data_IF_176081347320
#
_entry.id   IF_176081347320
#
_cell.length_a   1.000
_cell.length_b   1.000
_cell.length_c   1.000
_cell.angle_alpha   90.00
_cell.angle_beta   90.00
_cell.angle_gamma   90.00
#
_symmetry.space_group_name_H-M   'P 1'
#
loop_
_entity.id
_entity.type
_entity.pdbx_description
1 polymer ?
#
# COMPACT_ATOMS: atom_id res chain seq x y z
N UNK A 1 13.43 -6.35 14.11
CA UNK A 1 12.93 -5.67 13.08
C UNK A 1 11.82 -6.16 12.78
N UNK A 2 10.50 -5.30 12.59
CA UNK A 2 9.58 -5.88 11.88
C UNK A 2 9.10 -4.98 11.01
N UNK A 3 8.73 -5.22 9.86
CA UNK A 3 7.92 -4.58 8.67
C UNK A 3 6.59 -4.05 8.95
N UNK A 4 6.26 -3.12 8.80
CA UNK A 4 4.79 -2.73 8.90
C UNK A 4 4.00 -2.82 7.32
N UNK A 5 3.35 -3.12 6.94
CA UNK A 5 2.45 -2.69 5.74
C UNK A 5 1.47 -1.95 6.31
N UNK A 6 1.17 -0.62 5.44
CA UNK A 6 0.38 0.56 5.32
C UNK A 6 -0.48 0.26 3.89
N UNK A 7 -1.86 0.29 3.98
CA UNK A 7 -2.64 0.34 2.96
C UNK A 7 -3.44 1.77 2.72
N UNK A 8 -2.75 2.44 2.15
CA UNK A 8 -3.84 3.66 1.30
C UNK A 8 -5.18 2.96 0.82
N UNK A 9 -6.18 2.57 1.52
CA UNK A 9 -7.52 2.15 0.96
C UNK A 9 -8.75 2.79 0.36
N UNK A 10 -7.99 4.51 -0.35
CA UNK A 10 -8.78 4.80 -0.93
C UNK A 10 -8.36 4.37 -2.43
N UNK A 11 -9.54 4.30 -2.78
CA UNK A 11 -9.69 3.69 -4.18
C UNK A 11 -9.20 2.76 -4.73
N UNK A 12 -8.85 1.37 -3.15
CA UNK A 12 -8.37 0.44 -3.16
C UNK A 12 -8.83 -0.99 -3.62
N UNK A 13 -8.67 -1.58 -4.75
CA UNK A 13 -9.71 -2.76 -5.12
C UNK A 13 -8.48 -4.54 -4.50
N UNK A 14 -7.50 -3.74 -3.93
CA UNK A 14 -6.31 -5.13 -3.58
C UNK A 14 -6.48 -5.15 -1.91
N UNK A 15 -6.93 -4.20 -0.92
CA UNK A 15 -6.92 -4.23 0.61
C UNK A 15 -6.87 -5.73 0.69
N UNK A 16 -8.06 -6.89 0.54
CA UNK A 16 -8.08 -7.88 1.23
C UNK A 16 -7.10 -8.68 1.01
N UNK A 17 -6.44 -8.95 -0.47
CA UNK A 17 -5.74 -9.34 -1.22
C UNK A 17 -4.18 -8.94 -0.29
N UNK A 18 -3.79 -8.14 -0.02
CA UNK A 18 -3.27 -7.51 0.97
C UNK A 18 -2.85 -8.07 2.41
N UNK A 19 -4.31 -7.84 2.95
CA UNK A 19 -4.40 -8.34 4.38
C UNK A 19 -3.98 -10.05 4.20
N UNK A 20 -4.59 -10.55 3.16
CA UNK A 20 -4.57 -12.01 3.06
C UNK A 20 -3.02 -12.57 3.27
N UNK A 21 -2.12 -11.72 2.53
CA UNK A 21 -0.64 -11.93 2.25
C UNK A 21 0.02 -11.21 3.81
N UNK A 22 -0.29 -10.08 4.07
CA UNK A 22 0.33 -10.16 5.39
C UNK A 22 -0.44 -10.97 6.36
N UNK A 23 -1.29 -11.08 6.86
CA UNK A 23 -1.59 -12.54 7.46
C UNK A 23 -0.83 -14.02 7.41
N UNK A 24 -0.55 -14.18 6.07
CA UNK A 24 0.82 -15.64 6.07
C UNK A 24 1.67 -15.61 5.99
N UNK A 25 2.39 -13.85 6.21
CA UNK A 25 3.71 -13.47 6.21
C UNK A 25 3.69 -12.80 7.72
N UNK A 26 3.02 -13.13 8.26
CA UNK A 26 2.85 -12.50 9.78
C UNK A 26 3.84 -11.09 9.97
N UNK A 27 3.45 -10.22 9.30
CA UNK A 27 3.55 -8.70 8.86
C UNK A 27 2.47 -7.71 9.65
N UNK A 28 2.79 -6.88 10.94
CA UNK A 28 1.43 -6.05 10.80
C UNK A 28 1.01 -4.77 9.94
N UNK A 29 0.29 -4.96 10.22
CA UNK A 29 -0.73 -4.06 9.20
C UNK A 29 -1.54 -2.45 9.37
N UNK A 30 -1.75 -1.66 8.80
CA UNK A 30 -2.44 -0.46 9.31
C UNK A 30 -2.88 -0.29 7.67
N UNK A 31 -4.34 -0.05 8.14
CA UNK A 31 -5.47 0.15 6.94
C UNK A 31 -5.83 1.83 7.17
N UNK A 32 -5.51 2.88 6.38
CA UNK A 32 -5.87 4.11 6.26
C UNK A 32 -6.40 4.40 5.33
N UNK A 33 -7.69 5.52 5.83
CA UNK A 33 -8.67 5.91 5.43
C UNK A 33 -9.34 6.83 6.18
N UNK A 34 -10.36 7.68 5.13
CA UNK A 34 -11.00 8.94 5.57
C UNK A 34 -11.76 8.13 6.65
N UNK A 35 -12.88 9.22 7.49
CA UNK A 35 -13.97 8.90 7.90
C UNK A 35 -14.91 8.45 7.06
N UNK A 36 -15.41 8.88 6.24
CA UNK A 36 -16.25 8.27 5.18
C UNK A 36 -16.12 6.24 5.01
N UNK A 37 -15.17 6.01 5.23
CA UNK A 37 -14.82 5.05 4.60
C UNK A 37 -15.21 3.50 5.67
N UNK A 38 -15.77 2.66 5.53
CA UNK A 38 -15.74 1.71 6.31
C UNK A 38 -14.64 0.82 6.49
N UNK A 39 -13.61 0.98 7.50
CA UNK A 39 -12.09 -0.08 7.15
C UNK A 39 -12.06 -0.91 7.42
N UNK A 40 -13.09 -1.06 8.71
CA UNK A 40 -13.45 -2.49 9.25
C UNK A 40 -14.19 -3.36 8.35
N UNK A 41 -14.79 -3.36 7.48
CA UNK A 41 -15.60 -4.39 6.61
C UNK A 41 -14.28 -5.05 5.92
N UNK A 42 -13.06 -4.66 5.86
CA UNK A 42 -11.58 -5.28 5.28
C UNK A 42 -10.96 -6.66 6.23
N UNK A 43 -11.27 -6.45 7.54
CA UNK A 43 -10.91 -6.60 8.90
C UNK A 43 -11.54 -8.09 8.93
N UNK A 44 -11.27 -9.09 9.18
CA UNK A 44 -11.95 -10.46 9.65
C UNK A 44 -12.57 -10.27 11.24
N UNK A 45 -13.16 -10.80 12.03
CA UNK A 45 -13.71 -10.77 13.05
C UNK A 45 -12.74 -11.32 14.05
N UNK A 46 -11.82 -12.29 14.01
CA UNK A 46 -10.98 -12.97 14.57
C UNK A 46 -9.45 -12.54 14.37
N UNK A 47 -9.22 -11.36 13.49
CA UNK A 47 -7.44 -10.77 13.56
C UNK A 47 -7.61 -10.51 14.28
N UNK A 48 -6.66 -10.23 15.26
CA UNK A 48 -5.75 -9.30 16.28
C UNK A 48 -5.50 -7.92 15.87
N UNK A 49 -5.96 -7.40 16.80
CA UNK A 49 -6.01 -5.96 16.55
C UNK A 49 -5.23 -5.08 16.83
N UNK A 50 -4.18 -5.59 17.69
CA UNK A 50 -3.13 -5.19 18.50
C UNK A 50 -1.99 -6.10 18.49
N UNK A 51 -0.50 -5.67 19.02
CA UNK A 51 0.11 -6.32 19.18
C UNK A 51 0.43 -7.29 20.06
N UNK A 52 -0.33 -6.45 21.39
CA UNK A 52 -0.44 -7.58 22.39
C UNK A 52 -1.51 -8.62 22.22
N UNK A 53 -2.39 -8.67 20.89
CA UNK A 53 -3.67 -9.70 20.84
C UNK A 53 -2.34 -10.25 19.85
N UNK A 54 -1.55 -10.35 18.83
CA UNK A 54 -0.88 -11.03 18.14
C UNK A 54 -0.27 -12.22 18.35
N UNK A 55 -0.56 -13.01 17.34
CA UNK A 55 0.11 -14.48 17.64
C UNK A 55 0.86 -14.96 16.49
N UNK A 56 2.52 -14.45 16.65
CA UNK A 56 3.22 -14.82 15.48
C UNK A 56 3.60 -13.45 14.76
N UNK A 57 3.13 -12.16 14.99
CA UNK A 57 3.59 -10.89 14.56
C UNK A 57 2.43 -10.38 13.45
N UNK A 58 1.27 -10.88 13.25
CA UNK A 58 0.42 -10.31 12.29
C UNK A 58 -0.89 -9.75 12.84
N UNK A 59 -1.08 -8.37 13.13
CA UNK A 59 -2.15 -7.91 13.65
C UNK A 59 -2.48 -6.41 12.92
N UNK A 60 -3.83 -6.18 12.87
CA UNK A 60 -4.42 -4.85 11.98
C UNK A 60 -5.10 -3.84 13.00
N UNK A 61 -4.52 -3.03 12.57
CA UNK A 61 -5.06 -1.05 12.77
C UNK A 61 -5.52 -0.50 11.82
N UNK A 62 -6.99 -0.09 12.07
CA UNK A 62 -7.56 0.68 11.12
C UNK A 62 -7.31 2.22 12.03
N UNK A 63 -6.88 3.22 10.66
CA UNK A 63 -6.85 4.43 11.02
C UNK A 63 -7.58 5.69 10.11
N UNK A 64 -8.77 5.53 11.07
CA UNK A 64 -9.80 6.57 10.21
C UNK A 64 -8.93 7.87 10.67
N UNK A 65 -8.69 8.74 9.55
CA UNK A 65 -8.03 9.72 9.61
C UNK A 65 -9.38 11.44 8.95
N UNK A 66 -9.26 12.74 9.14
CA UNK A 66 -10.03 13.26 9.15
C UNK A 66 -10.39 13.55 7.08
N UNK A 67 -11.65 14.56 6.92
CA UNK A 67 -12.00 14.42 5.34
C UNK A 67 -10.73 15.95 5.19
N UNK A 68 -10.40 14.89 4.03
CA UNK A 68 -9.32 15.92 3.71
C UNK A 68 -8.70 15.57 2.14
N UNK A 69 -7.70 16.15 1.51
CA UNK A 69 -7.61 15.00 -0.15
C UNK A 69 -6.40 14.38 0.13
N UNK A 70 -5.44 14.88 1.42
CA UNK A 70 -4.41 13.86 1.44
C UNK A 70 -4.62 13.53 3.00
N UNK A 71 -5.39 13.62 3.94
CA UNK A 71 -4.80 12.87 5.33
C UNK A 71 -4.20 11.77 5.47
N UNK A 72 -5.56 10.78 4.89
CA UNK A 72 -4.74 9.31 4.66
C UNK A 72 -2.90 9.42 4.59
N UNK A 73 -2.81 10.80 3.46
CA UNK A 73 -1.07 10.16 2.34
C UNK A 73 -0.28 10.90 4.16
N UNK A 74 -0.92 11.95 4.55
CA UNK A 74 -0.02 12.50 5.87
C UNK A 74 0.55 11.46 6.76
N UNK A 75 -0.99 10.94 7.49
CA UNK A 75 -0.97 9.62 8.26
C UNK A 75 0.05 8.74 8.38
N UNK A 76 -0.21 8.36 7.23
CA UNK A 76 0.42 6.95 6.52
C UNK A 76 2.21 7.66 6.79
N UNK A 77 2.46 8.83 6.00
CA UNK A 77 3.86 9.10 6.18
C UNK A 77 4.77 9.43 7.10
N UNK A 78 3.79 10.09 8.41
CA UNK A 78 4.55 10.61 9.15
C UNK A 78 4.99 9.03 10.22
N UNK A 79 4.36 7.72 9.76
CA UNK A 79 4.72 6.12 10.25
C UNK A 79 5.07 5.51 10.05
N UNK A 80 5.81 5.60 8.40
CA UNK A 80 6.43 4.95 7.62
C UNK A 80 8.36 5.45 8.02
N UNK A 81 8.43 3.66 8.34
CA UNK A 81 10.13 3.78 8.76
C UNK A 81 10.45 2.97 7.77
N UNK A 82 12.32 2.90 7.54
CA UNK A 82 13.17 1.86 6.84
C UNK A 82 12.61 0.87 6.98
N UNK A 83 12.43 0.38 5.84
CA UNK A 83 11.41 -1.04 5.46
C UNK A 83 10.42 -1.19 5.59
N UNK A 84 9.24 -0.77 5.97
CA UNK A 84 8.07 -0.73 5.94
C UNK A 84 7.92 -0.56 4.13
N UNK A 85 6.48 -1.18 4.19
CA UNK A 85 5.94 -1.22 2.65
C UNK A 85 4.71 -0.42 2.57
N UNK A 86 4.25 0.29 1.64
CA UNK A 86 3.23 1.01 1.46
C UNK A 86 2.47 0.39 -0.17
N UNK A 87 0.96 0.18 0.42
CA UNK A 87 0.09 -0.33 -1.01
C UNK A 87 -0.25 1.59 -1.22
N UNK A 88 0.00 2.03 -2.79
CA UNK A 88 -0.69 3.13 -2.50
C UNK A 88 -0.63 3.70 -4.07
N UNK A 89 -1.82 4.07 -4.57
CA UNK A 89 -1.63 4.64 -6.06
C UNK A 89 -1.19 6.28 -5.83
N UNK A 90 -0.90 6.55 -5.16
CA UNK A 90 -0.83 8.13 -5.11
C UNK A 90 1.14 8.01 -5.29
N UNK A 91 1.44 8.90 -6.46
CA UNK A 91 3.32 9.21 -6.35
C UNK A 91 3.55 9.61 -5.61
N UNK A 92 2.57 10.90 -4.96
CA UNK A 92 3.49 11.51 -3.74
C UNK A 92 3.69 10.88 -2.65
N UNK A 93 2.90 9.70 -2.06
CA UNK A 93 3.24 9.26 -0.78
C UNK A 93 4.08 8.39 -1.52
N UNK A 94 4.16 7.22 -2.54
CA UNK A 94 5.10 6.43 -3.15
C UNK A 94 6.75 6.88 -2.50
N UNK A 95 6.87 8.11 -3.37
CA UNK A 95 8.12 9.42 -3.47
C UNK A 95 8.21 9.27 -2.07
N UNK A 96 7.49 9.77 -0.98
CA UNK A 96 7.39 10.03 0.93
C UNK A 96 8.55 8.74 1.04
N UNK A 97 7.75 7.22 1.02
CA UNK A 97 8.11 6.52 1.43
C UNK A 97 9.71 5.90 0.89
N UNK A 98 9.94 5.79 -0.66
CA UNK A 98 10.77 6.01 -0.80
C UNK A 98 11.97 6.68 -0.09
N UNK A 99 11.93 7.49 -0.11
CA UNK A 99 12.65 9.34 0.81
C UNK A 99 13.15 8.20 2.39
N UNK A 100 12.42 7.51 2.72
CA UNK A 100 12.33 6.77 3.66
C UNK A 100 13.04 5.83 4.12
N UNK A 101 13.16 5.00 2.94
CA UNK A 101 13.59 3.25 3.26
C UNK A 101 12.83 2.49 2.95
N UNK A 102 11.49 3.05 2.94
CA UNK A 102 10.28 2.29 2.82
C UNK A 102 10.09 1.54 1.02
N UNK A 103 9.62 0.38 1.02
CA UNK A 103 8.59 0.61 -0.38
C UNK A 103 7.68 0.28 -0.25
N UNK A 104 7.03 0.71 -1.90
CA UNK A 104 5.93 0.99 -2.21
C UNK A 104 5.72 0.30 -3.39
N UNK A 105 3.96 -0.09 -3.60
CA UNK A 105 3.89 -0.98 -4.38
C UNK A 105 2.29 -0.12 -5.06
N UNK A 106 2.01 -0.06 -6.33
CA UNK A 106 0.79 0.15 -6.26
C UNK A 106 -0.35 -0.71 -6.48
N UNK A 107 -1.55 -0.72 -6.71
CA UNK A 107 -2.59 -1.61 -7.00
C UNK A 107 -2.33 -2.48 -7.93
N UNK A 108 -1.78 -2.25 -9.02
CA UNK A 108 -1.47 -3.13 -10.22
C UNK A 108 -0.45 -3.83 -9.90
N UNK A 109 0.26 -4.18 -8.84
CA UNK A 109 1.69 -4.25 -8.98
C UNK A 109 2.67 -3.90 -9.37
N UNK A 110 3.29 -2.67 -9.82
CA UNK A 110 3.87 -1.83 -10.12
C UNK A 110 4.59 -1.55 -8.81
N UNK A 111 5.98 -1.54 -8.53
CA UNK A 111 6.74 -1.63 -7.38
C UNK A 111 7.46 -0.43 -7.96
N UNK A 112 7.58 0.94 -6.82
CA UNK A 112 7.79 2.10 -7.15
C UNK A 112 9.48 2.12 -6.93
N UNK A 113 10.31 3.01 -8.13
CA UNK A 113 11.57 2.69 -8.03
C UNK A 113 12.23 4.42 -7.90
N UNK A 114 13.12 4.14 -7.26
CA UNK A 114 13.91 5.85 -7.06
C UNK A 114 13.74 6.40 -7.86
N UNK A 115 14.67 5.48 -9.30
CA UNK A 115 15.42 5.53 -10.64
C UNK A 115 14.56 6.15 -11.34
N UNK A 116 13.22 5.80 -11.13
CA UNK A 116 11.95 6.68 -12.11
C UNK A 116 10.75 7.29 -11.71
N UNK A 117 10.79 6.69 -10.16
CA UNK A 117 10.17 8.39 -9.30
C UNK A 117 9.95 9.77 -9.91
N UNK A 118 10.89 10.50 -9.99
CA UNK A 118 10.87 11.69 -10.54
C UNK A 118 10.28 11.79 -11.92
N UNK A 119 10.31 10.81 -12.95
CA UNK A 119 10.20 10.32 -14.19
C UNK A 119 8.25 10.64 -13.78
N UNK A 120 7.72 9.91 -13.25
CA UNK A 120 5.99 9.02 -12.84
C UNK A 120 5.85 11.06 -12.13
N UNK A 121 6.34 11.70 -11.23
CA UNK A 121 5.98 12.77 -10.81
C UNK A 121 5.62 13.86 -11.71
N UNK A 122 7.04 14.07 -12.82
CA UNK A 122 7.03 15.03 -13.40
C UNK A 122 6.11 14.67 -15.08
N UNK A 123 5.50 13.59 -15.38
CA UNK A 123 4.74 13.02 -16.14
C UNK A 123 2.82 13.15 -15.20
N UNK A 124 2.98 13.16 -14.38
CA UNK A 124 1.57 13.44 -13.30
C UNK A 124 1.45 15.25 -13.42
N UNK A 125 2.39 15.87 -13.23
CA UNK A 125 1.99 16.95 -13.31
C UNK A 125 1.97 17.51 -14.12
N UNK A 126 2.69 17.57 -15.71
CA UNK A 126 1.88 17.73 -16.94
C UNK A 126 0.77 17.07 -17.14
N UNK A 127 0.37 15.89 -17.06
CA UNK A 127 -1.20 15.58 -16.79
C UNK A 127 -2.40 16.86 -16.43
N UNK A 128 -1.56 17.47 -15.14
CA UNK A 128 -2.52 18.32 -14.30
C UNK A 128 -2.39 19.21 -15.26
N UNK A 129 -1.59 20.03 -15.70
CA UNK A 129 -1.59 20.94 -16.38
C UNK A 129 -2.31 20.89 -17.83
N UNK A 130 -2.93 19.52 -18.16
CA UNK A 130 -3.06 19.30 -19.60
C UNK A 130 -4.15 19.48 -19.03
N UNK A 131 -4.95 18.82 -17.90
CA UNK A 131 -6.71 19.12 -17.45
C UNK A 131 -6.63 20.34 -16.93
N UNK A 132 -6.18 21.67 -16.54
CA UNK A 132 -6.55 22.66 -16.25
C UNK A 132 -6.77 23.62 -17.43
N UNK A 133 -5.96 23.85 -18.50
CA UNK A 133 -5.74 23.78 -19.39
C UNK A 133 -7.36 23.39 -20.54
N UNK A 134 -7.70 22.47 -19.79
CA UNK A 134 -9.08 22.23 -21.07
C UNK A 134 -9.37 21.07 -21.58
N UNK A 135 -7.87 20.27 -21.17
CA UNK A 135 -7.07 18.97 -22.16
C UNK A 135 -7.92 17.81 -21.44
N UNK A 136 -8.23 17.13 -22.47
CA UNK A 136 -8.34 15.35 -21.91
C UNK A 136 -7.31 14.58 -21.84
N UNK A 137 -7.28 14.31 -20.25
CA UNK A 137 -6.60 12.84 -20.36
C UNK A 137 -7.06 11.45 -20.69
N UNK A 138 -6.85 10.65 -20.98
CA UNK A 138 -7.68 9.08 -20.83
C UNK A 138 -7.01 8.67 -19.24
N UNK A 139 -8.54 8.16 -18.73
CA UNK A 139 -8.26 7.34 -17.58
C UNK A 139 -7.50 6.26 -17.80
N UNK A 140 -7.58 5.74 -15.90
CA UNK A 140 -6.81 4.33 -16.13
C UNK A 140 -7.97 3.27 -16.61
N UNK A 141 -7.00 2.29 -17.23
CA UNK A 141 -7.89 1.12 -17.60
C UNK A 141 -8.69 0.28 -16.59
N UNK A 142 -9.54 -0.51 -16.88
CA UNK A 142 -10.25 -0.72 -15.76
C UNK A 142 -9.39 -1.93 -15.02
N UNK A 143 -9.30 -2.08 -14.28
CA UNK A 143 -8.50 -3.09 -12.99
C UNK A 143 -8.69 -4.81 -13.27
N UNK A 144 -8.05 -5.20 -13.37
CA UNK A 144 -8.02 -6.59 -14.50
C UNK A 144 -7.49 -7.86 -13.50
N UNK A 145 -7.76 -9.38 -13.18
CA UNK A 145 -7.34 -10.29 -12.36
C UNK A 145 -5.78 -10.58 -12.79
N UNK A 146 -5.65 -9.97 -14.01
CA UNK A 146 -4.04 -10.02 -14.23
C UNK A 146 -3.06 -8.49 -13.26
N UNK A 147 -3.75 -7.84 -13.34
CA UNK A 147 -2.81 -6.83 -12.45
C UNK A 147 -3.49 -7.40 -10.94
N UNK A 148 -4.58 -8.06 -10.49
CA UNK A 148 -4.73 -8.39 -9.25
C UNK A 148 -3.64 -9.51 -8.68
N UNK A 149 -3.19 -10.49 -10.17
CA UNK A 149 -2.15 -11.15 -9.32
C UNK A 149 -1.33 -10.56 -9.35
N UNK A 150 -0.67 -9.87 -10.71
CA UNK A 150 0.86 -8.97 -10.36
C UNK A 150 1.28 -8.30 -8.90
N UNK A 151 -0.42 -8.01 -8.69
CA UNK A 151 -0.17 -7.14 -7.42
C UNK A 151 0.32 -8.47 -6.07
N UNK A 152 -0.27 -9.21 -6.46
CA UNK A 152 -0.23 -10.50 -5.05
C UNK A 152 1.47 -10.88 -5.40
N UNK A 153 2.15 -11.00 -6.40
CA UNK A 153 3.04 -11.81 -6.64
C UNK A 153 3.81 -10.93 -6.51
N UNK A 154 4.39 -9.31 -6.73
CA UNK A 154 4.92 -8.03 -6.25
C UNK A 154 4.74 -8.38 -4.62
N UNK A 155 3.68 -7.73 -4.31
CA UNK A 155 3.76 -7.45 -3.17
C UNK A 155 4.09 -8.90 -1.98
N UNK A 156 3.91 -10.06 -2.06
CA UNK A 156 4.84 -11.32 -1.77
C UNK A 156 6.28 -11.52 -1.35
N UNK A 157 6.72 -11.06 -2.84
CA UNK A 157 8.28 -10.51 -2.96
C UNK A 157 8.74 -9.70 -1.75
N UNK A 158 7.61 -8.39 -1.73
CA UNK A 158 8.30 -6.86 -0.91
C UNK A 158 8.46 -8.07 0.64
N UNK A 159 7.48 -8.79 0.68
CA UNK A 159 7.00 -8.91 2.41
C UNK A 159 8.25 -10.00 2.47
N UNK A 160 9.34 -10.84 1.35
CA UNK A 160 9.69 -11.67 1.66
C UNK A 160 11.54 -11.75 2.03
N UNK A 161 11.47 -10.18 1.59
CA UNK A 161 12.54 -9.39 1.45
C UNK A 161 13.56 -9.22 2.74
N UNK A 162 12.35 -9.02 3.75
CA UNK A 162 12.57 -9.27 5.05
C UNK A 162 13.48 -10.00 5.95
N UNK A 163 13.09 -11.23 5.38
CA UNK A 163 13.77 -12.12 5.82
C UNK A 163 13.06 -13.50 6.68
N UNK A 164 11.87 -12.94 6.63
CA UNK A 164 10.58 -13.66 7.65
C UNK A 164 10.24 -15.13 6.97
N UNK A 165 10.69 -15.39 5.50
CA UNK A 165 9.44 -16.72 4.93
C UNK A 165 11.71 -17.39 4.57
N UNK A 166 10.49 -18.37 4.56
CA UNK A 166 11.66 -19.54 4.16
C UNK A 166 11.61 -19.43 2.86
N UNK A 167 12.83 -20.02 2.07
CA UNK A 167 12.65 -20.74 0.22
C UNK A 167 11.49 -21.51 0.20
N UNK A 168 11.12 -22.05 1.13
CA UNK A 168 9.94 -23.10 0.96
C UNK A 168 8.05 -22.19 0.38
N UNK A 169 8.53 -21.49 1.08
CA UNK A 169 7.18 -20.34 0.85
C UNK A 169 7.73 -19.74 -0.61
N UNK A 170 8.30 -19.36 -1.21
CA UNK A 170 8.63 -19.07 -2.49
C UNK A 170 7.94 -19.42 -3.20
N UNK A 171 6.74 -19.16 -3.86
CA UNK A 171 5.97 -19.41 -4.70
C UNK A 171 6.68 -19.99 -6.38
N UNK A 172 7.15 -21.44 -6.43
CA UNK A 172 7.96 -21.62 -7.95
C UNK A 172 7.82 -21.07 -8.73
#
# INVERSE_FOLDING_TARGET
>A
FMATLFIDADACPVTRDALALARKAHVPVVVAGNTTQNLERHVRPDDPRSPMEANGGFWVETLAVGVGADAADFAIAERLEPGDIVVTQDIGLASMALGRGAAAIGVRGHVYRKETIDMQLFIRHEEKKARRAGGRTKGPAAFTDEDRERFRDNLRRLLQVDGALNETDVPG
#
